data_IF_083943978157
#
_entry.id   IF_083943978157
#
_cell.length_a   1.000
_cell.length_b   1.000
_cell.length_c   1.000
_cell.angle_alpha   90.00
_cell.angle_beta   90.00
_cell.angle_gamma   90.00
#
_symmetry.space_group_name_H-M   'P 1'
#
loop_
_entity.id
_entity.type
_entity.pdbx_description
1 polymer ?
#
# COMPACT_ATOMS: atom_id res chain seq x y z
N UNK A 1 -3.36 24.71 -3.89
CA UNK A 1 -3.56 22.75 -4.35
C UNK A 1 -3.36 22.35 -2.99
N UNK A 2 -5.08 21.79 -3.12
CA UNK A 2 -5.53 20.44 -2.03
C UNK A 2 -4.87 19.14 -2.22
N UNK A 3 -4.40 18.39 -2.00
CA UNK A 3 -4.03 17.23 -2.35
C UNK A 3 -5.08 15.88 -1.70
N UNK A 4 -5.94 15.13 -2.56
CA UNK A 4 -6.34 13.93 -2.44
C UNK A 4 -5.18 13.18 -2.33
N UNK A 5 -5.03 11.86 -1.57
CA UNK A 5 -4.46 10.75 -2.17
C UNK A 5 -5.19 9.37 -1.53
N UNK A 6 -5.49 8.27 -2.23
CA UNK A 6 -6.04 7.29 -2.19
C UNK A 6 -4.83 5.97 -2.69
N UNK A 7 -4.49 5.15 -1.56
CA UNK A 7 -3.57 4.56 -1.88
C UNK A 7 -4.65 3.00 -1.47
N UNK A 8 -4.26 2.25 -2.40
CA UNK A 8 -3.93 0.81 -2.17
C UNK A 8 -2.66 -0.08 -1.25
N UNK A 9 -3.02 -0.12 -0.50
CA UNK A 9 -2.00 -0.93 0.25
C UNK A 9 -1.43 -2.13 -0.22
N UNK A 10 -2.43 -3.58 -0.39
CA UNK A 10 -2.04 -4.41 -1.15
C UNK A 10 -0.90 -3.98 -2.22
N UNK A 11 -1.70 -3.79 -3.26
CA UNK A 11 -0.76 -3.26 -4.65
C UNK A 11 0.52 -2.97 -4.19
N UNK A 12 0.21 -1.56 -3.50
CA UNK A 12 1.98 -0.85 -3.38
C UNK A 12 3.04 -1.56 -2.43
N UNK A 13 2.42 -2.73 -1.57
CA UNK A 13 3.33 -3.64 -0.92
C UNK A 13 3.45 -4.65 -1.95
N UNK A 14 2.47 -5.27 -2.40
CA UNK A 14 3.36 -6.39 -3.76
C UNK A 14 4.61 -5.75 -4.82
N UNK A 15 3.86 -4.43 -5.26
CA UNK A 15 4.83 -3.76 -5.69
C UNK A 15 5.57 -3.40 -5.17
N UNK A 16 6.39 -3.19 -4.09
CA UNK A 16 7.40 -2.79 -3.22
C UNK A 16 8.47 -4.03 -3.39
N UNK A 17 7.89 -5.64 -3.28
CA UNK A 17 8.06 -6.38 -2.61
C UNK A 17 9.03 -6.68 -4.42
N UNK A 18 8.19 -6.49 -5.50
CA UNK A 18 9.05 -6.97 -6.88
C UNK A 18 10.36 -6.25 -6.73
N UNK A 19 10.20 -4.89 -6.47
CA UNK A 19 11.35 -4.08 -6.70
C UNK A 19 12.68 -4.31 -6.23
N UNK A 20 11.99 -4.35 -4.76
CA UNK A 20 13.02 -5.15 -4.30
C UNK A 20 13.87 -6.46 -3.87
N UNK A 21 13.08 -7.20 -4.72
CA UNK A 21 13.98 -8.47 -5.33
C UNK A 21 14.88 -7.89 -6.49
N UNK A 22 14.33 -6.91 -7.70
CA UNK A 22 15.10 -6.37 -8.67
C UNK A 22 16.33 -5.85 -8.06
N UNK A 23 15.88 -5.04 -7.82
CA UNK A 23 17.08 -4.18 -6.32
C UNK A 23 18.37 -5.34 -5.55
N UNK A 24 17.84 -6.41 -5.02
CA UNK A 24 18.51 -7.04 -4.49
C UNK A 24 19.59 -8.00 -5.28
N UNK A 25 18.98 -7.93 -6.94
CA UNK A 25 19.58 -9.09 -8.02
C UNK A 25 19.23 -10.18 -8.34
N UNK A 26 18.05 -10.24 -6.98
CA UNK A 26 17.53 -11.65 -7.15
C UNK A 26 16.68 -12.21 -8.36
N UNK A 27 16.25 -11.11 -9.35
CA UNK A 27 15.54 -11.47 -10.53
C UNK A 27 16.17 -9.76 -11.92
N UNK A 28 16.01 -10.26 -12.88
CA UNK A 28 17.32 -9.25 -13.54
C UNK A 28 16.46 -8.14 -14.15
N UNK A 29 14.81 -8.56 -14.37
CA UNK A 29 13.64 -7.13 -14.18
C UNK A 29 12.72 -7.17 -13.54
N UNK A 30 11.93 -6.14 -13.73
CA UNK A 30 10.46 -6.05 -13.03
C UNK A 30 9.52 -7.30 -13.69
N UNK A 31 8.86 -7.28 -14.99
CA UNK A 31 8.64 -8.02 -15.81
C UNK A 31 9.43 -9.85 -15.38
N UNK A 32 10.05 -9.87 -15.41
CA UNK A 32 10.74 -11.28 -15.23
C UNK A 32 10.07 -11.63 -13.39
N UNK A 33 10.09 -11.02 -12.62
CA UNK A 33 9.75 -10.36 -11.12
C UNK A 33 8.15 -10.88 -11.17
N UNK A 34 7.43 -10.26 -12.10
CA UNK A 34 6.30 -10.34 -12.03
C UNK A 34 5.38 -11.69 -12.88
N UNK A 35 6.15 -12.17 -13.90
CA UNK A 35 5.81 -13.19 -14.83
C UNK A 35 6.17 -14.84 -14.09
N UNK A 36 7.28 -14.96 -13.19
CA UNK A 36 7.24 -16.06 -12.36
C UNK A 36 7.00 -15.35 -11.04
N UNK A 37 6.11 -14.87 -10.35
CA UNK A 37 6.11 -14.72 -9.01
C UNK A 37 6.88 -14.20 -7.89
N UNK A 38 8.22 -13.95 -8.53
CA UNK A 38 9.58 -13.81 -7.25
C UNK A 38 9.17 -12.21 -6.53
N UNK A 39 8.87 -12.15 -5.70
CA UNK A 39 8.68 -11.19 -4.26
C UNK A 39 9.89 -10.83 -3.25
N UNK A 40 10.39 -10.15 -2.79
CA UNK A 40 11.05 -10.38 -2.01
C UNK A 40 10.28 -10.28 -0.42
N UNK A 41 10.33 -11.43 0.69
CA UNK A 41 9.79 -11.27 1.64
C UNK A 41 10.04 -10.46 2.67
N UNK A 42 11.21 -10.22 2.56
CA UNK A 42 11.60 -9.62 3.83
C UNK A 42 11.35 -8.22 3.61
N UNK A 43 10.89 -7.34 2.76
CA UNK A 43 10.40 -6.00 2.43
C UNK A 43 9.36 -5.42 3.52
N UNK A 44 9.89 -4.28 3.76
CA UNK A 44 9.23 -3.18 4.74
C UNK A 44 9.03 -2.34 3.89
N UNK A 45 7.58 -2.12 4.20
CA UNK A 45 7.21 -0.57 3.57
C UNK A 45 7.35 0.60 4.51
N UNK A 46 7.58 1.46 4.56
CA UNK A 46 7.39 2.95 5.32
C UNK A 46 6.76 3.93 5.20
N UNK A 47 5.45 4.00 6.37
CA UNK A 47 4.04 4.60 6.27
C UNK A 47 4.52 5.87 6.15
N UNK A 48 5.24 6.06 7.00
CA UNK A 48 6.07 7.95 7.33
C UNK A 48 6.33 8.77 5.63
N UNK A 49 7.47 7.40 5.15
CA UNK A 49 7.78 7.77 3.46
C UNK A 49 6.78 7.47 2.84
N UNK A 50 5.73 6.62 2.82
CA UNK A 50 4.88 6.86 2.16
C UNK A 50 3.78 7.40 1.76
N UNK A 51 3.84 8.37 3.33
CA UNK A 51 2.73 9.48 3.39
C UNK A 51 3.02 10.64 3.13
N UNK A 52 4.23 10.61 3.34
CA UNK A 52 5.40 12.29 2.88
C UNK A 52 5.57 12.37 1.01
N UNK A 53 5.58 11.16 0.76
CA UNK A 53 6.10 11.09 -0.73
C UNK A 53 4.62 11.49 -1.80
N UNK A 54 3.82 10.81 -1.09
CA UNK A 54 2.28 10.72 -1.93
C UNK A 54 1.44 12.13 -1.87
N UNK A 55 1.33 12.46 -0.23
CA UNK A 55 0.42 13.43 0.21
C UNK A 55 0.99 14.79 0.41
N UNK A 56 2.98 15.05 0.55
CA UNK A 56 3.50 15.83 0.84
C UNK A 56 4.08 15.97 2.65
N UNK A 57 4.68 17.26 2.56
CA UNK A 57 4.99 17.68 3.99
C UNK A 57 3.90 18.43 4.89
N UNK A 58 3.61 19.27 3.74
CA UNK A 58 2.81 20.33 4.57
C UNK A 58 0.86 20.04 4.94
N UNK A 59 0.56 20.16 5.84
CA UNK A 59 -0.61 20.10 6.29
C UNK A 59 -1.82 20.54 5.46
N UNK A 60 -1.35 21.90 5.40
CA UNK A 60 -2.67 22.84 4.97
C UNK A 60 -3.06 22.56 3.97
N UNK A 61 -1.93 21.65 2.90
CA UNK A 61 -1.99 21.12 1.61
C UNK A 61 -3.00 19.84 1.74
N UNK A 62 -2.52 19.18 2.86
CA UNK A 62 -3.17 17.40 2.42
C UNK A 62 -4.84 17.85 3.34
N UNK A 63 -5.42 17.63 2.13
CA UNK A 63 -7.10 17.39 2.69
C UNK A 63 -7.60 16.10 3.03
N UNK A 64 -7.17 15.09 2.42
CA UNK A 64 -7.65 13.88 2.92
C UNK A 64 -6.20 12.81 2.03
N UNK A 65 -5.90 11.98 3.01
CA UNK A 65 -4.67 10.84 2.83
C UNK A 65 -5.60 9.48 3.14
N UNK A 66 -5.83 8.83 2.04
CA UNK A 66 -6.67 7.41 2.78
C UNK A 66 -5.50 6.42 1.85
N UNK A 67 -5.41 5.10 3.14
CA UNK A 67 -5.51 4.01 2.98
C UNK A 67 -5.79 2.78 2.93
N UNK A 68 -6.44 1.98 1.78
CA UNK A 68 -7.58 0.85 1.92
C UNK A 68 -6.23 -0.34 1.61
N UNK A 69 -7.06 -1.04 2.38
CA UNK A 69 -6.84 -2.61 1.98
C UNK A 69 -7.66 -3.56 2.82
N UNK A 70 -7.03 -4.81 2.72
CA UNK A 70 -7.91 -5.75 3.29
C UNK A 70 -7.90 -6.31 4.53
N UNK A 71 -8.94 -6.55 5.44
CA UNK A 71 -8.54 -7.17 6.83
C UNK A 71 -7.77 -8.42 6.74
N UNK A 72 -6.60 -7.43 7.60
CA UNK A 72 -5.36 -8.83 8.36
C UNK A 72 -6.13 -9.93 9.00
N UNK A 73 -5.47 -10.90 9.57
CA UNK A 73 -5.89 -11.95 10.33
C UNK A 73 -4.74 -11.24 11.68
N UNK A 74 -6.24 -10.98 12.65
CA UNK A 74 -6.10 -10.31 13.80
C UNK A 74 -4.94 -9.64 14.39
N UNK A 75 -4.02 -8.76 13.91
CA UNK A 75 -2.72 -8.04 13.89
C UNK A 75 -3.12 -6.81 13.19
N UNK A 76 -3.54 -6.09 14.51
CA UNK A 76 -4.19 -4.31 14.17
C UNK A 76 -3.04 -3.64 14.12
N UNK A 77 -1.67 -3.83 14.60
CA UNK A 77 -0.69 -2.64 14.36
C UNK A 77 0.00 -2.21 13.48
N UNK A 78 -0.61 -3.07 12.15
CA UNK A 78 -0.41 -2.19 10.97
C UNK A 78 -0.93 -0.75 10.53
N UNK A 79 -2.57 -0.66 10.75
CA UNK A 79 -3.18 0.03 10.84
C UNK A 79 -3.27 0.95 11.38
N UNK A 80 -2.49 0.80 12.71
CA UNK A 80 -2.14 2.09 13.73
C UNK A 80 -0.63 2.78 13.58
N UNK A 81 0.28 1.90 12.91
CA UNK A 81 1.26 2.64 11.94
C UNK A 81 0.82 2.95 11.18
N UNK A 82 0.10 3.21 10.00
CA UNK A 82 -0.36 3.96 8.82
C UNK A 82 -1.77 5.42 9.58
N UNK A 83 -2.13 5.18 10.83
CA UNK A 83 -2.88 5.96 11.37
C UNK A 83 -1.79 7.14 12.05
N UNK A 84 -0.95 6.81 12.65
CA UNK A 84 -0.05 7.78 12.88
C UNK A 84 0.76 8.54 12.37
N UNK A 85 0.96 8.01 11.05
CA UNK A 85 1.62 8.46 9.75
C UNK A 85 1.50 9.40 9.21
N UNK A 86 -0.19 9.45 9.34
CA UNK A 86 -1.61 10.81 8.75
C UNK A 86 -2.44 10.09 7.77
N UNK A 87 -2.45 8.49 7.43
CA UNK A 87 -3.62 8.61 6.99
C UNK A 87 -4.69 7.85 7.21
N UNK A 88 -6.07 7.79 6.99
CA UNK A 88 -6.88 7.77 7.30
C UNK A 88 -7.48 6.28 6.43
N UNK A 89 -7.69 5.00 7.63
CA UNK A 89 -7.35 4.04 7.37
C UNK A 89 -8.88 3.02 6.79
N UNK A 90 -8.62 2.39 5.55
CA UNK A 90 -10.22 2.05 5.11
C UNK A 90 -10.13 0.59 5.09
N UNK A 91 -10.68 -0.40 5.80
CA UNK A 91 -10.93 -1.56 5.53
C UNK A 91 -11.75 -1.98 4.86
N UNK A 92 -11.30 -2.88 3.82
CA UNK A 92 -12.35 -3.33 2.97
C UNK A 92 -12.57 -4.99 3.42
N UNK A 93 -13.99 -5.64 3.63
CA UNK A 93 -14.06 -6.97 4.15
C UNK A 93 -14.27 -7.79 2.61
N UNK A 94 -13.70 -8.88 2.28
CA UNK A 94 -13.35 -9.51 1.28
C UNK A 94 -14.98 -10.59 1.38
N UNK A 95 -15.20 -10.58 0.30
CA UNK A 95 -16.59 -11.57 -0.37
C UNK A 95 -16.35 -12.66 0.32
N UNK A 96 -17.66 -13.80 0.31
CA UNK A 96 -17.60 -14.92 0.75
C UNK A 96 -16.66 -16.24 -0.71
N UNK A 97 -16.51 -15.30 -1.51
CA UNK A 97 -16.30 -16.12 -2.59
C UNK A 97 -14.38 -16.18 -2.90
N UNK A 98 -13.89 -15.41 -2.16
CA UNK A 98 -12.63 -15.18 -1.99
C UNK A 98 -12.13 -14.48 -3.36
N UNK A 99 -12.49 -13.97 -3.85
CA UNK A 99 -12.32 -12.53 -5.10
C UNK A 99 -12.01 -11.55 -4.53
N UNK A 100 -10.77 -10.60 -4.72
CA UNK A 100 -10.52 -9.28 -4.44
C UNK A 100 -11.89 -8.12 -5.02
N UNK A 101 -12.76 -7.56 -4.97
CA UNK A 101 -13.15 -6.77 -5.60
C UNK A 101 -12.74 -5.12 -5.39
N UNK A 102 -11.92 -5.01 -7.21
CA UNK A 102 -12.09 -3.72 -7.49
C UNK A 102 -12.62 -2.78 -6.74
N UNK A 103 -11.34 -2.10 -6.37
CA UNK A 103 -11.72 -0.98 -5.33
C UNK A 103 -12.72 0.00 -6.13
N UNK A 104 -13.96 0.17 -5.09
CA UNK A 104 -15.26 0.98 -5.64
C UNK A 104 -14.57 2.38 -5.60
N UNK A 105 -14.77 2.48 -6.69
CA UNK A 105 -14.59 4.37 -6.73
C UNK A 105 -16.15 5.21 -5.58
N UNK A 106 -15.80 5.57 -5.11
CA UNK A 106 -16.74 6.42 -4.07
C UNK A 106 -16.30 7.72 -4.83
N UNK A 107 -17.62 7.81 -5.73
CA UNK A 107 -17.51 9.42 -5.80
C UNK A 107 -18.16 10.21 -4.84
#
# INVERSE_FOLDING_TARGET
MSNFVYVDNSNVFIEGKRVSAVRKALVANIYDAMNKNIIDNSYRLDFGKLHSFTAGSDPAKIKRAVLFGSRPPANDSLWGIAERAGFETIIVVRNAANKEKKLIQVL
#
